data_IF_681422776185
#
_entry.id   IF_681422776185
#
_cell.length_a   1.000
_cell.length_b   1.000
_cell.length_c   1.000
_cell.angle_alpha   90.00
_cell.angle_beta   90.00
_cell.angle_gamma   90.00
#
_symmetry.space_group_name_H-M   'P 1'
#
loop_
_entity.id
_entity.type
_entity.pdbx_description
1 polymer ?
2 branched ?
3 water ?
#
# COMPACT_ATOMS: atom_id res chain seq x y z
N UNK A 5 18.98 -12.63 -7.37
CA UNK A 5 19.39 -12.44 -5.95
C UNK A 5 18.58 -13.34 -5.02
N UNK A 6 18.82 -14.66 -5.08
CA UNK A 6 18.08 -15.59 -4.23
C UNK A 6 18.22 -15.25 -2.74
N UNK A 7 17.10 -14.95 -2.10
CA UNK A 7 17.10 -14.59 -0.68
C UNK A 7 16.56 -15.70 0.21
N UNK A 8 17.05 -15.74 1.45
CA UNK A 8 16.62 -16.72 2.43
C UNK A 8 15.43 -16.14 3.19
N UNK A 9 14.70 -16.99 3.91
CA UNK A 9 13.56 -16.51 4.66
C UNK A 9 13.99 -15.50 5.71
N UNK A 10 15.26 -15.56 6.08
CA UNK A 10 15.81 -14.65 7.09
C UNK A 10 16.55 -13.47 6.47
N UNK A 11 16.28 -13.17 5.20
CA UNK A 11 16.97 -12.06 4.55
C UNK A 11 16.16 -11.20 3.58
N UNK A 12 14.83 -11.30 3.61
CA UNK A 12 14.02 -10.47 2.73
C UNK A 12 13.43 -9.28 3.50
N UNK A 13 13.75 -9.21 4.79
CA UNK A 13 13.31 -8.11 5.63
C UNK A 13 11.87 -8.02 6.08
N UNK A 14 11.05 -9.01 5.72
CA UNK A 14 9.65 -8.98 6.11
C UNK A 14 8.92 -7.85 5.42
N UNK A 15 9.58 -7.26 4.43
CA UNK A 15 9.01 -6.14 3.68
C UNK A 15 8.11 -6.64 2.55
N UNK A 16 7.02 -5.91 2.33
CA UNK A 16 6.04 -6.26 1.31
C UNK A 16 5.87 -5.15 0.28
N UNK A 17 5.64 -5.54 -0.97
CA UNK A 17 5.39 -4.58 -2.05
C UNK A 17 3.95 -4.83 -2.48
N UNK A 18 3.13 -3.77 -2.48
CA UNK A 18 1.73 -3.89 -2.87
C UNK A 18 1.60 -3.69 -4.38
N UNK A 19 1.10 -4.72 -5.06
CA UNK A 19 1.00 -4.71 -6.52
C UNK A 19 -0.45 -4.74 -7.03
N UNK A 20 -0.78 -3.83 -7.94
CA UNK A 20 -2.13 -3.77 -8.51
C UNK A 20 -2.23 -4.80 -9.64
N UNK A 21 -2.26 -6.07 -9.23
CA UNK A 21 -2.31 -7.21 -10.14
C UNK A 21 -3.44 -7.27 -11.16
N UNK A 22 -4.60 -6.72 -10.82
CA UNK A 22 -5.74 -6.77 -11.73
C UNK A 22 -6.01 -5.50 -12.53
N UNK A 23 -5.19 -4.47 -12.32
CA UNK A 23 -5.36 -3.22 -13.05
C UNK A 23 -4.88 -3.40 -14.50
N UNK A 24 -5.35 -2.54 -15.40
CA UNK A 24 -4.93 -2.62 -16.80
C UNK A 24 -3.42 -2.41 -16.84
N UNK A 25 -2.95 -1.46 -16.03
CA UNK A 25 -1.52 -1.16 -15.91
C UNK A 25 -1.18 -1.48 -14.46
N UNK A 26 -0.39 -2.52 -14.25
CA UNK A 26 -0.03 -2.96 -12.90
C UNK A 26 1.27 -2.37 -12.38
N UNK A 27 1.26 -1.94 -11.12
CA UNK A 27 2.44 -1.36 -10.50
C UNK A 27 2.53 -1.68 -9.02
N UNK A 28 3.70 -1.42 -8.46
CA UNK A 28 3.93 -1.60 -7.03
C UNK A 28 3.78 -0.20 -6.43
N UNK A 29 2.98 -0.08 -5.38
CA UNK A 29 2.77 1.22 -4.72
C UNK A 29 4.11 1.73 -4.21
N UNK A 30 4.47 2.94 -4.62
CA UNK A 30 5.75 3.53 -4.27
C UNK A 30 5.61 4.82 -3.46
N UNK A 31 6.32 4.90 -2.33
CA UNK A 31 6.29 6.10 -1.51
C UNK A 31 7.68 6.74 -1.60
N UNK A 32 7.75 7.86 -2.31
CA UNK A 32 9.01 8.56 -2.52
C UNK A 32 9.47 9.38 -1.32
N UNK A 33 10.74 9.74 -1.32
CA UNK A 33 11.32 10.53 -0.24
C UNK A 33 10.55 11.83 -0.04
N UNK A 34 10.03 12.41 -1.12
CA UNK A 34 9.29 13.66 -1.00
C UNK A 34 7.81 13.48 -0.66
N UNK A 35 7.41 12.25 -0.38
CA UNK A 35 6.03 11.99 -0.02
C UNK A 35 5.07 11.69 -1.16
N UNK A 36 5.53 11.84 -2.39
CA UNK A 36 4.66 11.56 -3.53
C UNK A 36 4.47 10.06 -3.65
N UNK A 37 3.25 9.64 -3.95
CA UNK A 37 2.95 8.23 -4.11
C UNK A 37 2.55 7.95 -5.55
N UNK A 38 3.21 6.97 -6.16
CA UNK A 38 2.90 6.58 -7.53
C UNK A 38 3.15 5.08 -7.69
N UNK A 39 3.37 4.62 -8.92
CA UNK A 39 3.60 3.21 -9.13
C UNK A 39 4.90 2.87 -9.83
N UNK A 40 5.49 1.75 -9.43
CA UNK A 40 6.73 1.28 -10.03
C UNK A 40 6.44 -0.06 -10.71
N UNK A 41 6.79 -0.19 -11.99
CA UNK A 41 6.55 -1.44 -12.73
C UNK A 41 7.17 -2.64 -12.02
N UNK A 42 8.37 -2.44 -11.47
CA UNK A 42 9.08 -3.49 -10.76
C UNK A 42 9.40 -3.02 -9.34
N UNK A 43 9.71 -3.96 -8.46
CA UNK A 43 10.03 -3.60 -7.09
C UNK A 43 11.19 -2.62 -7.02
N UNK A 44 11.08 -1.63 -6.14
CA UNK A 44 12.14 -0.65 -5.94
C UNK A 44 12.30 -0.51 -4.43
N UNK A 45 13.39 0.10 -3.99
CA UNK A 45 13.58 0.26 -2.56
C UNK A 45 12.50 1.17 -1.98
N UNK A 46 11.85 1.96 -2.84
CA UNK A 46 10.80 2.86 -2.36
C UNK A 46 9.40 2.26 -2.37
N UNK A 47 9.26 1.05 -2.90
CA UNK A 47 7.96 0.38 -2.90
C UNK A 47 7.96 -0.69 -1.80
N UNK A 48 9.09 -0.83 -1.11
CA UNK A 48 9.21 -1.80 -0.02
C UNK A 48 8.50 -1.22 1.20
N UNK A 49 7.45 -1.90 1.65
CA UNK A 49 6.66 -1.42 2.78
C UNK A 49 6.65 -2.32 4.00
N UNK A 50 6.42 -1.69 5.15
CA UNK A 50 6.27 -2.42 6.39
C UNK A 50 4.78 -2.25 6.66
N UNK A 51 4.05 -3.35 6.68
CA UNK A 51 2.62 -3.29 6.93
C UNK A 51 2.38 -3.88 8.31
N UNK A 52 2.09 -3.01 9.27
CA UNK A 52 1.85 -3.42 10.65
C UNK A 52 0.38 -3.71 10.87
N UNK A 53 0.10 -4.95 11.26
CA UNK A 53 -1.27 -5.36 11.51
C UNK A 53 -1.68 -5.05 12.94
N UNK A 54 -2.89 -4.53 13.09
CA UNK A 54 -3.44 -4.22 14.39
C UNK A 54 -4.67 -5.11 14.51
N UNK A 55 -5.55 -4.82 15.46
CA UNK A 55 -6.74 -5.64 15.61
C UNK A 55 -7.88 -5.17 14.72
N UNK A 56 -8.83 -6.07 14.46
CA UNK A 56 -10.00 -5.77 13.64
C UNK A 56 -9.67 -5.53 12.16
N UNK A 57 -8.51 -5.99 11.72
CA UNK A 57 -8.14 -5.82 10.32
C UNK A 57 -7.54 -4.48 9.95
N UNK A 58 -7.22 -3.65 10.94
CA UNK A 58 -6.63 -2.36 10.65
C UNK A 58 -5.13 -2.50 10.43
N UNK A 59 -4.57 -1.60 9.64
CA UNK A 59 -3.14 -1.62 9.35
C UNK A 59 -2.56 -0.21 9.28
N UNK A 60 -1.27 -0.13 9.56
CA UNK A 60 -0.51 1.12 9.47
C UNK A 60 0.63 0.74 8.53
N UNK A 61 0.72 1.46 7.42
CA UNK A 61 1.71 1.20 6.38
C UNK A 61 2.80 2.25 6.33
N UNK A 62 4.05 1.81 6.30
CA UNK A 62 5.18 2.72 6.25
C UNK A 62 6.13 2.36 5.10
N UNK A 63 6.60 3.38 4.39
CA UNK A 63 7.56 3.15 3.32
C UNK A 63 8.90 3.13 4.03
N UNK A 64 9.59 2.00 4.01
CA UNK A 64 10.86 1.87 4.71
C UNK A 64 11.94 2.90 4.35
N UNK A 65 12.16 3.12 3.06
CA UNK A 65 13.19 4.07 2.63
C UNK A 65 12.81 5.53 2.78
N UNK A 66 11.55 5.86 2.51
CA UNK A 66 11.10 7.24 2.63
C UNK A 66 10.92 7.64 4.09
N UNK A 67 10.70 6.65 4.95
CA UNK A 67 10.48 6.88 6.38
C UNK A 67 9.15 7.60 6.56
N UNK A 68 8.22 7.36 5.64
CA UNK A 68 6.92 8.01 5.69
C UNK A 68 5.76 7.03 5.82
N UNK A 69 4.72 7.48 6.50
CA UNK A 69 3.51 6.69 6.68
C UNK A 69 2.60 6.94 5.49
N UNK A 70 1.92 5.90 5.02
CA UNK A 70 0.99 6.08 3.92
C UNK A 70 -0.25 6.70 4.54
N UNK A 71 -0.68 7.83 4.00
CA UNK A 71 -1.84 8.54 4.51
C UNK A 71 -2.80 8.92 3.40
N UNK A 72 -4.02 9.28 3.78
CA UNK A 72 -5.05 9.65 2.83
C UNK A 72 -5.84 10.86 3.31
N UNK A 73 -6.20 11.75 2.40
CA UNK A 73 -6.99 12.92 2.78
C UNK A 73 -8.47 12.64 2.54
N UNK A 74 -9.32 13.61 2.86
CA UNK A 74 -10.77 13.46 2.71
C UNK A 74 -11.26 13.23 1.28
N UNK A 75 -10.40 13.46 0.30
CA UNK A 75 -10.78 13.26 -1.10
C UNK A 75 -10.28 11.92 -1.62
N UNK A 76 -9.56 11.18 -0.78
CA UNK A 76 -9.04 9.89 -1.20
C UNK A 76 -7.63 9.95 -1.75
N UNK A 77 -7.04 11.14 -1.77
CA UNK A 77 -5.68 11.27 -2.28
C UNK A 77 -4.71 10.68 -1.27
N UNK A 78 -3.76 9.88 -1.75
CA UNK A 78 -2.80 9.29 -0.83
C UNK A 78 -1.44 9.93 -0.97
N UNK A 79 -0.69 9.93 0.12
CA UNK A 79 0.63 10.54 0.14
C UNK A 79 1.40 10.01 1.33
N UNK A 80 2.70 10.30 1.36
CA UNK A 80 3.53 9.87 2.46
C UNK A 80 3.75 11.02 3.44
N UNK A 81 3.54 10.75 4.72
CA UNK A 81 3.71 11.76 5.76
C UNK A 81 4.73 11.32 6.79
N UNK A 82 5.54 12.27 7.27
CA UNK A 82 6.52 11.94 8.29
C UNK A 82 5.81 11.87 9.64
N UNK A 83 4.59 12.39 9.69
CA UNK A 83 3.81 12.40 10.92
C UNK A 83 2.59 11.49 10.84
N UNK A 84 2.40 10.69 11.88
CA UNK A 84 1.26 9.78 11.94
C UNK A 84 0.02 10.47 12.48
N UNK A 85 -1.04 10.49 11.68
CA UNK A 85 -2.31 11.06 12.09
C UNK A 85 -3.32 9.91 11.98
N UNK A 86 -3.93 9.52 13.11
CA UNK A 86 -4.90 8.42 13.09
C UNK A 86 -6.11 8.62 12.17
N UNK A 87 -6.44 9.87 11.88
CA UNK A 87 -7.59 10.16 11.02
C UNK A 87 -7.26 10.01 9.54
N UNK A 88 -5.98 9.83 9.22
CA UNK A 88 -5.57 9.72 7.83
C UNK A 88 -4.61 8.59 7.52
N UNK A 89 -3.91 8.09 8.54
CA UNK A 89 -2.88 7.08 8.31
C UNK A 89 -3.12 5.65 8.79
N UNK A 90 -4.37 5.32 9.06
CA UNK A 90 -4.74 3.97 9.48
C UNK A 90 -5.79 3.51 8.48
N UNK A 91 -5.62 2.31 7.95
CA UNK A 91 -6.55 1.79 6.96
C UNK A 91 -7.21 0.49 7.36
N UNK A 92 -8.40 0.26 6.83
CA UNK A 92 -9.11 -0.98 7.07
C UNK A 92 -8.68 -1.89 5.92
N UNK A 93 -8.13 -3.04 6.26
CA UNK A 93 -7.69 -4.00 5.26
C UNK A 93 -8.68 -5.15 5.22
N UNK A 94 -8.78 -5.79 4.07
CA UNK A 94 -9.67 -6.93 3.94
C UNK A 94 -9.40 -7.66 2.64
N UNK A 95 -9.53 -8.98 2.69
CA UNK A 95 -9.31 -9.81 1.53
C UNK A 95 -10.68 -10.11 0.94
N UNK A 96 -10.84 -9.83 -0.35
CA UNK A 96 -12.09 -10.05 -1.04
C UNK A 96 -12.28 -11.53 -1.34
N UNK A 97 -13.49 -11.89 -1.76
CA UNK A 97 -13.80 -13.28 -2.08
C UNK A 97 -12.91 -13.77 -3.22
N UNK A 98 -12.50 -12.86 -4.10
CA UNK A 98 -11.64 -13.22 -5.23
C UNK A 98 -10.18 -13.41 -4.83
N UNK A 99 -9.88 -13.22 -3.55
CA UNK A 99 -8.52 -13.41 -3.08
C UNK A 99 -7.61 -12.19 -3.06
N UNK A 100 -8.06 -11.08 -3.65
CA UNK A 100 -7.23 -9.87 -3.65
C UNK A 100 -7.56 -8.99 -2.46
N UNK A 101 -6.65 -8.09 -2.12
CA UNK A 101 -6.85 -7.22 -0.97
C UNK A 101 -7.19 -5.79 -1.33
N UNK A 102 -7.88 -5.13 -0.41
CA UNK A 102 -8.21 -3.72 -0.57
C UNK A 102 -7.92 -3.04 0.76
N UNK A 103 -7.63 -1.75 0.68
CA UNK A 103 -7.33 -0.94 1.85
C UNK A 103 -8.16 0.31 1.71
N UNK A 104 -8.93 0.65 2.73
CA UNK A 104 -9.74 1.85 2.64
C UNK A 104 -9.79 2.63 3.93
N UNK A 105 -10.08 3.92 3.80
CA UNK A 105 -10.16 4.82 4.94
C UNK A 105 -11.43 4.54 5.74
N UNK A 106 -11.28 4.27 7.05
CA UNK A 106 -12.48 4.01 7.84
C UNK A 106 -13.33 5.27 8.01
N UNK A 107 -12.71 6.43 7.83
CA UNK A 107 -13.41 7.71 7.97
C UNK A 107 -13.89 8.32 6.66
N UNK A 108 -13.14 8.13 5.58
CA UNK A 108 -13.48 8.69 4.28
C UNK A 108 -14.04 7.66 3.29
N UNK A 109 -13.86 6.38 3.62
CA UNK A 109 -14.35 5.28 2.79
C UNK A 109 -13.58 5.04 1.49
N UNK A 110 -12.81 6.03 1.04
CA UNK A 110 -12.06 5.86 -0.19
C UNK A 110 -11.04 4.73 -0.16
N UNK A 111 -10.92 4.06 -1.30
CA UNK A 111 -9.98 2.97 -1.46
C UNK A 111 -8.61 3.50 -1.83
N UNK A 112 -7.58 2.85 -1.32
CA UNK A 112 -6.22 3.22 -1.67
C UNK A 112 -6.05 2.79 -3.13
N UNK A 113 -5.57 3.70 -3.97
CA UNK A 113 -5.30 3.40 -5.37
C UNK A 113 -4.25 4.38 -5.87
N UNK A 114 -3.56 4.01 -6.93
CA UNK A 114 -2.45 4.82 -7.45
C UNK A 114 -2.78 5.98 -8.38
N UNK A 115 -3.94 5.92 -9.03
CA UNK A 115 -4.31 6.96 -9.97
C UNK A 115 -5.24 8.05 -9.48
N UNK A 116 -5.71 8.87 -10.42
CA UNK A 116 -6.60 9.98 -10.09
C UNK A 116 -8.04 9.57 -9.82
N UNK A 117 -8.46 8.43 -10.36
CA UNK A 117 -9.82 7.96 -10.16
C UNK A 117 -9.95 7.38 -8.75
N UNK A 118 -10.64 8.10 -7.88
CA UNK A 118 -10.83 7.65 -6.50
C UNK A 118 -12.22 7.09 -6.30
N UNK A 119 -12.30 5.92 -5.69
CA UNK A 119 -13.58 5.25 -5.46
C UNK A 119 -13.75 4.86 -4.00
N UNK A 120 -14.96 5.05 -3.49
CA UNK A 120 -15.26 4.70 -2.10
C UNK A 120 -15.65 3.23 -2.00
N UNK A 121 -15.21 2.59 -0.93
CA UNK A 121 -15.55 1.19 -0.68
C UNK A 121 -16.92 1.26 -0.02
N UNK A 122 -17.96 0.88 -0.75
CA UNK A 122 -19.32 0.93 -0.23
C UNK A 122 -19.96 -0.44 -0.21
N UNK A 123 -20.87 -0.68 0.74
CA UNK A 123 -21.53 -1.98 0.81
C UNK A 123 -22.49 -2.20 -0.35
N UNK A 124 -22.58 -3.43 -0.83
CA UNK A 124 -23.49 -3.72 -1.93
C UNK A 124 -22.90 -3.63 -3.32
N UNK A 125 -21.60 -3.35 -3.42
CA UNK A 125 -20.95 -3.25 -4.72
C UNK A 125 -19.50 -3.71 -4.66
N UNK A 126 -18.93 -4.01 -5.82
CA UNK A 126 -17.55 -4.49 -5.89
C UNK A 126 -16.58 -3.35 -6.19
N UNK A 127 -15.38 -3.40 -5.59
CA UNK A 127 -14.40 -2.35 -5.85
C UNK A 127 -13.82 -2.56 -7.25
N UNK A 128 -13.36 -1.48 -7.90
CA UNK A 128 -12.79 -1.62 -9.25
C UNK A 128 -11.46 -2.37 -9.24
N UNK A 129 -11.12 -3.03 -10.35
CA UNK A 129 -9.86 -3.78 -10.44
C UNK A 129 -8.61 -2.98 -10.07
N UNK A 130 -8.57 -1.70 -10.43
CA UNK A 130 -7.39 -0.89 -10.14
C UNK A 130 -7.15 -0.63 -8.65
N UNK A 131 -8.11 -0.99 -7.80
CA UNK A 131 -7.97 -0.78 -6.36
C UNK A 131 -7.62 -2.07 -5.62
N UNK A 132 -7.46 -3.15 -6.37
CA UNK A 132 -7.13 -4.44 -5.77
C UNK A 132 -5.63 -4.70 -5.71
N UNK A 133 -5.18 -5.23 -4.58
CA UNK A 133 -3.76 -5.50 -4.39
C UNK A 133 -3.38 -6.93 -4.06
N UNK A 134 -2.14 -7.25 -4.40
CA UNK A 134 -1.54 -8.54 -4.12
C UNK A 134 -0.26 -8.20 -3.37
N UNK A 135 -0.05 -8.82 -2.21
CA UNK A 135 1.16 -8.57 -1.44
C UNK A 135 2.28 -9.43 -2.03
N UNK A 136 3.38 -8.79 -2.42
CA UNK A 136 4.51 -9.51 -2.99
C UNK A 136 5.70 -9.41 -2.04
N UNK A 137 6.30 -10.55 -1.73
CA UNK A 137 7.45 -10.56 -0.83
C UNK A 137 8.61 -9.77 -1.44
N UNK A 138 9.30 -9.00 -0.61
CA UNK A 138 10.43 -8.22 -1.08
C UNK A 138 11.51 -9.15 -1.63
N UNK A 139 12.09 -8.78 -2.77
CA UNK A 139 13.14 -9.58 -3.39
C UNK A 139 14.43 -8.79 -3.54
N UNK A 140 14.43 -7.56 -3.03
CA UNK A 140 15.60 -6.71 -3.10
C UNK A 140 16.52 -6.95 -1.90
N UNK A 141 17.79 -7.32 -2.15
CA UNK A 141 18.73 -7.56 -1.05
C UNK A 141 18.76 -6.37 -0.10
N UNK A 142 18.82 -6.64 1.20
CA UNK A 142 18.80 -5.59 2.20
C UNK A 142 19.93 -4.56 2.13
N UNK A 143 21.05 -4.93 1.51
CA UNK A 143 22.17 -4.00 1.42
C UNK A 143 21.78 -2.74 0.64
N UNK A 144 20.74 -2.84 -0.18
CA UNK A 144 20.30 -1.70 -0.97
C UNK A 144 19.46 -0.70 -0.20
N UNK A 145 19.05 -1.07 1.01
CA UNK A 145 18.26 -0.16 1.82
C UNK A 145 19.20 0.62 2.74
N UNK A 146 19.61 1.79 2.27
CA UNK A 146 20.52 2.69 2.98
C UNK A 146 21.97 2.28 2.80
X LIG B 1 -8.07 3.57 -17.95
X LIG B 1 -7.07 4.59 -17.79
X LIG B 1 -5.76 4.16 -18.16
X LIG B 1 -4.88 5.30 -17.70
X LIG B 1 -5.16 6.51 -18.39
X LIG B 1 -4.37 7.72 -18.18
X LIG B 1 -3.03 7.57 -18.71
X LIG B 1 -4.26 8.06 -16.79
X LIG B 1 -5.07 8.78 -18.85
X LIG B 1 -5.77 3.73 -19.65
X LIG B 1 -4.54 3.00 -19.90
X LIG B 1 -3.65 3.44 -20.97
X LIG B 1 -2.44 2.71 -20.82
X LIG B 1 -3.39 4.82 -20.77
X LIG B 1 -4.18 3.17 -22.30
X LIG B 1 -6.87 2.68 -19.90
X LIG B 1 -6.93 2.29 -21.30
X LIG B 1 -6.78 0.90 -21.79
X LIG B 1 -7.93 0.05 -21.51
X LIG B 1 -5.64 0.25 -21.15
X LIG B 1 -6.57 0.96 -23.24
X LIG B 1 -8.21 3.25 -19.45
X LIG B 1 -9.37 2.38 -19.66
X LIG B 1 -10.69 2.90 -20.11
X LIG B 1 -11.56 1.75 -20.33
X LIG B 1 -10.55 3.69 -21.34
X LIG B 1 -11.27 3.78 -19.11
X LIG B 2 -8.46 0.62 -15.69
X LIG B 2 -8.22 2.13 -15.84
X LIG B 2 -7.31 2.63 -14.71
X LIG B 2 -7.84 4.03 -14.41
X LIG B 2 -9.32 3.78 -14.48
X LIG B 2 -10.14 5.02 -14.81
X LIG B 2 -9.18 0.28 -14.48
X LIG B 2 -8.09 -1.77 -14.04
X LIG B 2 -4.91 1.95 -13.26
X LIG B 2 -5.60 6.03 -13.75
X LIG B 2 -13.88 4.76 -15.01
X LIG B 2 -7.74 2.39 -17.18
X LIG B 2 -10.14 -1.73 -15.22
X LIG B 2 -3.70 2.24 -15.26
X LIG B 2 -6.80 6.31 -11.70
X LIG B 2 -12.70 6.59 -15.82
X LIG B 2 -5.97 2.83 -15.15
X LIG B 2 -10.04 -1.24 -12.86
X LIG B 2 -5.28 0.55 -15.17
X LIG B 2 -7.79 6.80 -13.80
X LIG B 2 -12.65 6.02 -13.51
X LIG B 2 -7.37 4.49 -13.12
X LIG B 2 -9.47 2.83 -15.57
X LIG B 2 -11.53 4.65 -15.07
X LIG B 2 -9.38 -1.12 -14.14
X LIG B 2 -4.98 1.88 -14.70
X LIG B 2 -6.90 5.90 -13.09
X LIG B 2 -12.68 5.52 -14.86
#
# INVERSE_FOLDING_TARGET
YPNASPLLGSSWGGLIHLYTATARNSYHLQIHKNGHVDGAPHQTIYSALMIRSEDAGFVVITGVMSRRYLCMDFRGNIFGSHYFDPENCRFQHQTLENGYDVYHSPQYHFLVSLGRAKRAFLPGMNPPPYSQFLSRRNEIPLIHFNTPIPRRHTR
GU4 C1 O5 C5 C6 O6 S6 O22 O23 O21 C4 O4 S4 O25 O26 O24 C3 O3 S3 O28 O29 O27 C2 O2 S2 O11 O12 O10
YYJ C1 C2 C3 C4 C5 C6 O1 O1S1 O1S3 O1S4 O1S6 O2 O2S1 O2S3 O2S4 O2S6 O3 O3S1 O3S3 O3S4 O3S6 O4 O5 O6 S1 S3 S4 S6
#
